data_IF_297468964048
#
_entry.id   IF_297468964048
#
_cell.length_a   1.000
_cell.length_b   1.000
_cell.length_c   1.000
_cell.angle_alpha   90.00
_cell.angle_beta   90.00
_cell.angle_gamma   90.00
#
_symmetry.space_group_name_H-M   'P 1'
#
loop_
_entity.id
_entity.type
_entity.pdbx_description
1 polymer ?
#
# COMPACT_ATOMS: atom_id res chain seq x y z
N UNK A 1 16.87 -29.68 -16.95
CA UNK A 1 15.34 -29.83 -17.57
C UNK A 1 14.59 -29.18 -17.05
N UNK A 2 13.66 -29.04 -15.91
CA UNK A 2 12.83 -27.67 -14.96
C UNK A 2 13.33 -26.47 -15.15
N UNK A 3 14.99 -26.13 -14.62
CA UNK A 3 15.24 -24.57 -14.66
C UNK A 3 15.35 -24.24 -16.29
N UNK A 4 16.28 -25.01 -17.03
CA UNK A 4 16.55 -24.67 -18.55
C UNK A 4 15.30 -24.23 -19.47
N UNK A 5 14.25 -24.68 -18.72
CA UNK A 5 12.51 -24.41 -19.30
C UNK A 5 12.15 -23.25 -18.87
N UNK A 6 12.57 -22.69 -18.40
CA UNK A 6 12.25 -21.21 -17.20
C UNK A 6 10.73 -21.90 -15.94
N UNK A 7 10.92 -22.97 -16.51
CA UNK A 7 9.69 -23.92 -15.19
C UNK A 7 10.00 -23.52 -13.73
N UNK A 8 9.51 -22.57 -13.02
CA UNK A 8 10.14 -22.18 -11.30
C UNK A 8 9.96 -23.53 -10.75
N UNK A 9 11.22 -23.44 -9.89
CA UNK A 9 11.15 -24.51 -8.93
C UNK A 9 10.83 -24.07 -7.44
N UNK A 10 10.41 -23.04 -7.21
CA UNK A 10 9.37 -22.44 -6.21
C UNK A 10 8.74 -23.40 -5.96
N UNK A 11 7.48 -24.32 -7.08
CA UNK A 11 6.68 -25.03 -6.34
C UNK A 11 6.89 -26.55 -6.86
N UNK A 12 6.07 -27.01 -5.91
CA UNK A 12 6.21 -28.58 -5.73
C UNK A 12 4.50 -28.68 -6.57
N UNK A 13 4.58 -30.15 -7.48
CA UNK A 13 3.21 -30.49 -7.94
C UNK A 13 2.87 -31.85 -7.46
N UNK A 14 1.63 -32.30 -6.98
CA UNK A 14 1.51 -33.62 -7.32
C UNK A 14 0.01 -33.88 -7.59
N UNK A 15 -1.00 -34.95 -7.48
CA UNK A 15 -2.20 -34.97 -7.67
C UNK A 15 -3.00 -34.07 -7.01
N UNK A 16 -2.86 -33.21 -5.70
CA UNK A 16 -3.67 -32.57 -5.39
C UNK A 16 -3.52 -30.87 -5.81
N UNK A 17 -2.35 -30.82 -6.50
CA UNK A 17 -2.29 -29.57 -7.38
C UNK A 17 -0.59 -29.09 -6.51
N UNK A 18 -0.64 -27.38 -6.57
CA UNK A 18 1.09 -26.97 -6.46
C UNK A 18 0.38 -26.55 -5.17
N UNK A 19 1.93 -27.08 -4.78
CA UNK A 19 2.04 -26.86 -2.91
C UNK A 19 3.69 -26.10 -2.86
N UNK A 20 3.55 -25.40 -1.53
CA UNK A 20 4.84 -25.02 -1.06
C UNK A 20 4.99 -25.72 0.18
N UNK A 21 6.25 -25.71 0.79
CA UNK A 21 6.70 -26.76 1.83
C UNK A 21 7.05 -25.45 3.16
N UNK A 22 6.73 -25.50 4.26
CA UNK A 22 6.81 -24.79 4.93
C UNK A 22 8.29 -25.03 5.63
N UNK A 23 8.66 -26.49 6.20
CA UNK A 23 9.05 -26.66 6.95
C UNK A 23 10.13 -28.10 5.99
N UNK A 24 11.38 -27.70 5.81
CA UNK A 24 12.24 -28.78 5.26
C UNK A 24 12.92 -29.94 6.42
N UNK A 25 12.81 -29.51 7.77
CA UNK A 25 13.02 -30.45 8.95
C UNK A 25 12.11 -31.48 9.25
N UNK A 26 12.09 -32.58 8.60
CA UNK A 26 11.09 -33.71 9.36
C UNK A 26 9.77 -33.02 10.16
N UNK A 27 9.18 -33.88 9.23
CA UNK A 27 7.54 -34.70 9.22
C UNK A 27 6.81 -34.13 8.26
N UNK A 28 5.85 -35.02 7.23
CA UNK A 28 5.46 -35.45 6.07
C UNK A 28 3.89 -33.95 5.94
N UNK A 29 3.84 -32.89 6.88
CA UNK A 29 2.72 -32.51 6.70
C UNK A 29 2.55 -31.06 6.79
N UNK A 30 3.67 -30.10 6.41
CA UNK A 30 3.26 -28.78 6.49
C UNK A 30 3.57 -28.11 4.72
N UNK A 31 2.56 -29.03 3.99
CA UNK A 31 2.10 -28.13 2.74
C UNK A 31 1.08 -27.57 2.55
N UNK A 32 1.56 -26.20 1.98
CA UNK A 32 0.23 -25.25 1.78
C UNK A 32 0.28 -25.33 0.17
N UNK A 33 -0.99 -25.92 0.14
CA UNK A 33 -1.75 -26.19 -0.98
C UNK A 33 -1.76 -24.34 -1.79
N UNK A 34 -1.54 -24.34 -3.22
CA UNK A 34 -1.79 -22.85 -3.55
C UNK A 34 -2.97 -22.63 -4.56
N UNK A 35 -3.64 -21.40 -4.16
CA UNK A 35 -4.82 -21.15 -5.24
C UNK A 35 -4.52 -21.36 -6.74
N UNK A 36 -4.77 -21.64 -7.69
CA UNK A 36 -4.08 -21.41 -9.03
C UNK A 36 -4.00 -20.19 -9.30
N UNK A 37 -5.22 -19.04 -8.97
CA UNK A 37 -5.34 -17.90 -9.08
C UNK A 37 -4.98 -16.95 -8.30
N UNK A 38 -4.08 -16.01 -8.57
CA UNK A 38 -3.69 -15.15 -7.97
C UNK A 38 -4.53 -14.18 -7.16
N UNK A 39 -4.77 -13.75 -5.62
CA UNK A 39 -5.88 -13.18 -5.14
C UNK A 39 -5.43 -11.30 -5.61
N UNK A 40 -3.48 -11.53 -5.91
CA UNK A 40 -3.40 -9.76 -6.48
C UNK A 40 -1.81 -10.18 -7.37
N UNK A 41 -2.23 -9.48 -8.32
CA UNK A 41 -0.98 -9.32 -9.50
C UNK A 41 -1.14 -8.28 -9.93
N UNK A 42 0.24 -7.31 -9.76
CA UNK A 42 1.07 -6.33 -10.50
C UNK A 42 1.47 -6.21 -11.36
N UNK A 43 1.22 -6.14 -13.10
CA UNK A 43 1.46 -6.18 -14.45
C UNK A 43 2.49 -4.96 -14.36
N UNK A 44 3.47 -5.17 -14.14
CA UNK A 44 4.38 -4.60 -14.34
C UNK A 44 5.87 -5.22 -15.22
N UNK A 45 6.76 -4.98 -16.34
CA UNK A 45 7.99 -4.97 -16.54
C UNK A 45 9.15 -5.18 -15.66
N UNK A 46 9.22 -3.65 -14.85
CA UNK A 46 10.32 -4.12 -14.48
C UNK A 46 10.14 -3.42 -12.36
N UNK A 47 10.18 -3.68 -11.75
CA UNK A 47 9.95 -3.44 -10.18
C UNK A 47 9.63 -4.18 -9.36
N UNK A 48 9.03 -4.24 -8.18
CA UNK A 48 8.93 -5.05 -7.22
C UNK A 48 8.03 -5.94 -8.05
N UNK A 49 7.07 -6.09 -8.70
CA UNK A 49 6.24 -7.31 -9.25
C UNK A 49 5.42 -8.11 -8.44
N UNK A 50 4.58 -7.54 -7.63
CA UNK A 50 4.36 -8.00 -6.27
C UNK A 50 2.74 -9.12 -6.99
N UNK A 51 3.15 -10.60 -6.28
CA UNK A 51 1.91 -11.49 -6.67
C UNK A 51 1.47 -12.06 -5.69
N UNK A 52 0.51 -11.92 -5.15
CA UNK A 52 -0.05 -12.74 -3.85
C UNK A 52 -1.06 -14.04 -4.66
N UNK A 53 -0.82 -15.06 -3.73
CA UNK A 53 -2.03 -16.15 -3.44
C UNK A 53 -2.31 -16.43 -2.71
N UNK A 54 -3.88 -17.09 -2.16
CA UNK A 54 -4.16 -17.86 -1.07
C UNK A 54 -3.56 -19.09 -0.74
N UNK A 55 -3.29 -19.94 0.27
CA UNK A 55 -2.96 -20.69 0.91
C UNK A 55 -3.47 -21.75 1.99
N UNK A 56 -3.92 -22.78 1.65
CA UNK A 56 -4.46 -23.84 2.29
C UNK A 56 -3.45 -25.13 3.20
N UNK A 57 -3.40 -25.35 4.03
CA UNK A 57 -3.21 -26.52 4.49
C UNK A 57 -3.59 -27.91 4.37
N UNK A 58 -2.83 -28.94 4.00
CA UNK A 58 -3.09 -30.18 3.49
C UNK A 58 -4.63 -30.48 3.94
N UNK A 59 -5.93 -30.97 3.75
CA UNK A 59 -6.83 -31.48 3.99
C UNK A 59 -8.05 -29.77 4.77
N UNK A 60 -7.31 -29.11 4.89
CA UNK A 60 -8.14 -27.66 5.56
C UNK A 60 -8.86 -27.46 4.09
N UNK A 61 -10.49 -26.98 4.28
CA UNK A 61 -11.18 -26.40 3.15
C UNK A 61 -11.28 -25.13 3.07
N UNK A 62 -10.53 -24.20 3.98
CA UNK A 62 -10.87 -22.89 3.74
C UNK A 62 -9.11 -22.50 3.37
N UNK A 63 -8.80 -21.14 3.04
CA UNK A 63 -8.05 -20.38 3.19
C UNK A 63 -7.68 -19.98 4.54
N UNK A 64 -6.23 -20.29 4.19
CA UNK A 64 -5.20 -19.59 5.91
C UNK A 64 -4.17 -19.46 5.35
N UNK A 65 -3.58 -18.93 5.00
CA UNK A 65 -2.10 -18.62 4.33
C UNK A 65 -2.40 -17.31 3.18
N UNK A 66 -1.30 -16.49 3.22
CA UNK A 66 -1.11 -15.75 1.89
C UNK A 66 0.08 -16.28 1.32
N UNK A 67 0.69 -16.53 0.35
CA UNK A 67 1.84 -16.57 -0.26
C UNK A 67 2.58 -15.57 -1.46
N UNK A 68 3.29 -14.69 -0.60
CA UNK A 68 3.56 -13.28 -1.47
C UNK A 68 5.21 -13.56 -2.21
N UNK A 69 4.77 -12.85 -3.35
CA UNK A 69 6.20 -13.42 -4.09
C UNK A 69 6.46 -11.60 -4.81
N UNK A 70 7.78 -11.43 -4.27
CA UNK A 70 8.28 -9.91 -4.30
C UNK A 70 9.35 -9.72 -5.23
N UNK A 71 10.14 -8.69 -5.46
CA UNK A 71 11.41 -8.56 -6.55
C UNK A 71 11.74 -7.36 -5.54
N UNK A 72 11.97 -7.03 -4.03
CA UNK A 72 12.14 -6.20 -3.39
C UNK A 72 13.57 -5.59 -3.83
N UNK A 73 13.60 -4.52 -3.45
CA UNK A 73 15.01 -3.61 -4.00
C UNK A 73 16.33 -3.88 -3.00
N UNK A 74 17.01 -4.70 -2.74
CA UNK A 74 18.26 -5.38 -2.38
C UNK A 74 19.11 -4.69 -1.11
N UNK A 75 18.53 -3.28 -1.24
CA UNK A 75 19.52 -2.26 -0.04
C UNK A 75 17.85 -1.98 0.68
N UNK A 76 17.28 -2.30 0.52
CA UNK A 76 15.54 -2.35 1.90
C UNK A 76 15.76 -2.89 2.55
N UNK A 77 15.36 -2.25 3.81
CA UNK A 77 15.17 -3.54 5.03
C UNK A 77 14.05 -4.39 4.88
N UNK A 78 13.94 -5.75 5.50
CA UNK A 78 13.66 -6.50 5.01
C UNK A 78 12.09 -6.40 5.25
N UNK A 79 10.98 -6.60 4.50
CA UNK A 79 9.67 -7.13 5.37
C UNK A 79 9.55 -8.14 6.00
N UNK A 80 10.32 -8.87 6.48
CA UNK A 80 10.25 -10.23 7.43
C UNK A 80 10.92 -9.85 8.66
N UNK A 81 11.86 -8.62 8.61
CA UNK A 81 12.20 -8.32 9.88
C UNK A 81 11.12 -7.55 10.68
N UNK A 82 10.60 -6.28 9.55
CA UNK A 82 9.63 -5.74 10.32
C UNK A 82 8.02 -6.36 11.30
N UNK A 83 7.48 -7.38 10.58
CA UNK A 83 6.81 -8.46 10.54
C UNK A 83 6.95 -9.53 11.95
N UNK A 84 8.67 -9.60 11.48
CA UNK A 84 9.07 -10.15 13.45
C UNK A 84 8.91 -9.14 14.44
N UNK A 85 8.95 -7.84 14.29
CA UNK A 85 9.06 -6.62 15.23
C UNK A 85 8.01 -6.79 15.75
N UNK A 86 6.99 -6.76 15.02
CA UNK A 86 5.73 -6.02 15.14
C UNK A 86 4.98 -7.83 15.65
N UNK A 87 5.65 -8.71 15.58
CA UNK A 87 5.03 -10.12 16.38
C UNK A 87 5.87 -9.91 17.92
N UNK A 88 7.46 -9.67 17.65
CA UNK A 88 7.28 -9.60 18.89
C UNK A 88 7.27 -8.91 20.06
N UNK A 89 7.01 -7.41 19.80
CA UNK A 89 6.46 -6.41 20.20
C UNK A 89 4.92 -6.43 20.54
N UNK A 90 4.22 -7.30 20.19
CA UNK A 90 2.96 -8.08 20.19
C UNK A 90 1.94 -7.16 19.58
N UNK A 91 2.46 -6.54 18.57
CA UNK A 91 1.33 -5.79 18.28
C UNK A 91 0.07 -6.27 17.43
N UNK A 92 -0.88 -5.64 17.93
CA UNK A 92 -2.38 -6.14 17.74
C UNK A 92 -2.85 -6.19 16.35
N UNK A 93 -3.23 -7.18 15.40
CA UNK A 93 -3.79 -7.09 14.60
C UNK A 93 -2.25 -7.25 13.44
N UNK A 94 -1.28 -7.15 13.83
CA UNK A 94 -0.19 -7.20 12.92
C UNK A 94 -0.08 -8.80 12.64
N UNK A 95 -0.14 -8.63 10.73
CA UNK A 95 0.20 -10.06 10.40
C UNK A 95 1.36 -11.19 10.54
N UNK A 96 0.91 -12.73 10.80
CA UNK A 96 2.06 -13.65 11.38
C UNK A 96 2.81 -13.71 10.22
N UNK A 97 4.06 -13.26 10.16
CA UNK A 97 5.47 -14.36 9.34
C UNK A 97 5.29 -15.66 9.72
N UNK A 98 4.90 -16.85 8.21
CA UNK A 98 5.44 -18.43 8.89
C UNK A 98 6.46 -18.77 8.12
N UNK A 99 6.73 -18.03 6.92
CA UNK A 99 8.02 -18.16 6.54
C UNK A 99 8.92 -17.19 5.46
N UNK A 100 9.84 -17.10 5.37
CA UNK A 100 10.92 -15.94 4.59
C UNK A 100 11.67 -17.14 3.72
N UNK A 101 11.60 -16.86 1.99
CA UNK A 101 12.53 -17.37 1.59
C UNK A 101 13.12 -16.25 0.67
N UNK A 102 14.71 -16.43 0.19
CA UNK A 102 15.10 -16.14 -1.15
C UNK A 102 15.39 -16.76 -2.04
N UNK A 103 14.86 -17.02 -2.97
CA UNK A 103 15.18 -17.32 -4.28
C UNK A 103 15.89 -16.98 -5.02
N UNK A 104 15.83 -16.33 -5.60
CA UNK A 104 16.61 -15.84 -6.52
C UNK A 104 17.13 -14.23 -6.71
N UNK A 105 18.26 -13.91 -7.23
CA UNK A 105 18.82 -12.79 -7.23
C UNK A 105 18.87 -12.28 -8.87
N UNK A 106 18.90 -11.05 -9.38
CA UNK A 106 18.80 -10.41 -10.23
C UNK A 106 20.40 -10.01 -10.48
N UNK A 107 21.28 -10.42 -9.81
CA UNK A 107 22.95 -10.19 -9.92
C UNK A 107 22.97 -11.81 -10.62
N UNK A 108 22.78 -12.88 -9.92
CA UNK A 108 22.74 -14.18 -10.42
C UNK A 108 22.35 -14.51 -12.08
N UNK A 109 20.89 -14.08 -12.32
CA UNK A 109 20.25 -14.04 -13.21
C UNK A 109 21.05 -13.43 -14.30
N UNK A 110 21.86 -12.33 -14.20
CA UNK A 110 22.87 -11.73 -15.06
C UNK A 110 24.33 -12.20 -15.07
N UNK A 111 24.76 -13.12 -14.38
CA UNK A 111 25.68 -13.74 -14.17
C UNK A 111 25.96 -14.57 -15.69
N UNK A 112 27.34 -14.10 -16.34
CA UNK A 112 27.83 -14.02 -17.53
C UNK A 112 27.85 -12.86 -18.51
N UNK A 113 26.37 -12.10 -18.02
CA UNK A 113 26.26 -11.16 -18.84
C UNK A 113 27.43 -9.62 -19.03
N UNK A 114 27.99 -9.41 -20.36
CA UNK A 114 28.63 -8.23 -20.19
C UNK A 114 27.98 -6.99 -19.58
N UNK A 115 28.84 -6.52 -18.66
CA UNK A 115 28.88 -5.46 -18.02
C UNK A 115 28.73 -4.02 -18.68
N UNK A 116 27.70 -3.84 -19.62
CA UNK A 116 27.80 -2.88 -20.67
C UNK A 116 27.24 -1.96 -19.82
N UNK A 117 27.46 -0.40 -20.79
CA UNK A 117 26.85 0.74 -20.39
C UNK A 117 25.64 0.77 -20.24
N UNK A 118 24.94 1.36 -19.15
CA UNK A 118 23.21 1.50 -18.78
C UNK A 118 23.04 2.07 -19.69
N UNK A 119 21.51 1.96 -20.15
CA UNK A 119 20.83 3.06 -21.39
C UNK A 119 19.44 2.97 -20.27
N UNK A 120 18.71 3.99 -20.45
CA UNK A 120 17.80 4.65 -19.97
C UNK A 120 16.99 4.91 -21.23
N UNK A 121 15.63 4.95 -21.19
CA UNK A 121 14.56 5.66 -22.56
C UNK A 121 15.11 6.90 -22.62
N UNK A 122 15.14 7.58 -23.49
CA UNK A 122 14.88 9.08 -24.17
C UNK A 122 13.77 9.84 -23.70
N UNK A 123 13.78 10.83 -23.13
CA UNK A 123 12.82 11.61 -22.29
C UNK A 123 12.32 12.53 -23.80
N UNK A 124 12.43 12.13 -24.95
CA UNK A 124 11.52 12.83 -25.90
C UNK A 124 10.64 11.42 -26.48
N UNK A 125 9.90 10.57 -25.99
CA UNK A 125 9.37 9.83 -26.68
C UNK A 125 7.69 9.71 -26.00
N UNK A 126 7.77 10.34 -25.09
CA UNK A 126 6.31 10.22 -23.82
C UNK A 126 5.41 11.05 -24.66
N UNK A 127 5.25 11.96 -25.10
CA UNK A 127 4.47 13.31 -25.51
C UNK A 127 4.15 13.30 -27.38
N UNK A 128 2.78 12.68 -27.35
CA UNK A 128 1.99 12.61 -28.74
C UNK A 128 2.46 11.86 -29.43
N UNK A 129 1.50 10.96 -30.08
CA UNK A 129 1.48 10.50 -31.96
C UNK A 129 0.71 11.90 -32.09
N UNK A 130 1.36 12.83 -32.36
CA UNK A 130 0.19 13.97 -32.97
C UNK A 130 1.29 14.98 -34.07
N UNK A 131 0.98 15.14 -35.28
CA UNK A 131 2.04 16.02 -36.04
C UNK A 131 2.88 17.44 -36.30
N UNK A 132 3.89 16.97 -36.95
CA UNK A 132 4.72 18.03 -37.41
C UNK A 132 5.81 18.68 -36.23
N UNK A 133 7.15 18.61 -36.45
CA UNK A 133 8.07 19.09 -37.71
C UNK A 133 9.40 18.67 -38.15
N UNK A 134 9.77 18.90 -39.39
CA UNK A 134 10.59 17.92 -40.00
C UNK A 134 12.13 18.31 -39.57
N UNK A 135 12.61 17.91 -38.18
CA UNK A 135 13.79 18.11 -37.53
C UNK A 135 14.74 16.69 -38.46
N UNK A 136 15.27 17.18 -39.38
CA UNK A 136 16.43 15.84 -40.27
C UNK A 136 17.72 15.62 -38.69
N UNK A 137 17.50 14.42 -38.28
CA UNK A 137 18.72 14.40 -37.54
C UNK A 137 18.83 13.16 -39.17
N UNK A 138 20.53 12.91 -39.40
CA UNK A 138 20.63 12.40 -40.18
C UNK A 138 21.02 10.79 -39.79
N UNK A 139 20.24 9.28 -39.77
CA UNK A 139 20.71 8.44 -39.42
C UNK A 139 22.38 8.25 -39.08
N UNK A 140 22.73 8.23 -38.04
CA UNK A 140 23.97 6.96 -38.20
C UNK A 140 23.84 5.74 -38.14
N UNK A 141 24.11 5.47 -39.28
CA UNK A 141 23.81 3.95 -39.45
C UNK A 141 24.39 2.97 -39.01
N UNK A 142 24.70 3.33 -37.59
CA UNK A 142 24.98 2.18 -36.76
C UNK A 142 24.78 1.68 -35.66
N UNK A 143 23.49 2.26 -35.17
CA UNK A 143 22.30 1.91 -33.76
C UNK A 143 20.93 1.45 -34.38
N UNK A 144 20.72 0.20 -34.38
CA UNK A 144 19.61 -0.46 -34.42
C UNK A 144 18.61 -1.03 -33.24
N UNK A 145 17.55 -0.94 -33.73
CA UNK A 145 16.50 -1.70 -32.43
C UNK A 145 16.58 -0.51 -31.33
N UNK A 146 16.43 -1.10 -29.73
CA UNK A 146 16.07 -0.40 -28.79
C UNK A 146 17.22 0.55 -28.57
N UNK A 147 18.45 0.59 -29.21
CA UNK A 147 19.45 1.02 -28.73
C UNK A 147 19.04 2.78 -29.23
N UNK A 148 18.04 3.04 -30.01
CA UNK A 148 17.86 4.13 -30.79
C UNK A 148 16.60 4.80 -29.45
N UNK A 149 16.13 4.29 -29.19
CA UNK A 149 14.92 4.81 -27.92
C UNK A 149 15.50 5.46 -26.47
N UNK A 150 16.81 4.75 -26.56
CA UNK A 150 17.44 4.87 -24.90
C UNK A 150 18.68 5.46 -25.64
N UNK A 151 19.32 6.06 -24.51
CA UNK A 151 20.95 7.16 -24.14
C UNK A 151 21.30 6.47 -22.73
N UNK A 152 22.62 6.25 -22.90
CA UNK A 152 23.49 6.35 -21.88
C UNK A 152 23.53 6.98 -20.60
N UNK A 153 23.18 5.70 -18.92
CA UNK A 153 22.78 6.48 -18.35
C UNK A 153 23.86 6.16 -17.19
N UNK A 154 24.41 6.79 -16.20
CA UNK A 154 24.96 6.59 -15.29
C UNK A 154 23.95 5.98 -13.84
N UNK A 155 22.64 5.97 -14.36
CA UNK A 155 21.84 5.37 -13.26
C UNK A 155 22.69 3.54 -13.10
N UNK A 156 22.69 3.47 -12.16
CA UNK A 156 23.00 2.07 -11.65
C UNK A 156 21.47 1.19 -11.88
N UNK A 157 21.40 -0.21 -12.62
CA UNK A 157 20.00 -1.05 -12.61
C UNK A 157 20.45 -1.36 -10.87
N UNK A 158 19.63 -1.34 -10.03
CA UNK A 158 19.14 -1.47 -8.83
C UNK A 158 18.89 -3.03 -8.81
N UNK A 159 20.13 -3.78 -8.26
CA UNK A 159 19.46 -5.39 -7.73
C UNK A 159 18.20 -5.18 -6.81
N UNK A 160 18.02 -6.39 -7.26
CA UNK A 160 16.61 -7.15 -6.63
C UNK A 160 17.04 -8.48 -6.52
N UNK A 161 15.97 -9.17 -5.45
CA UNK A 161 15.77 -10.40 -4.66
C UNK A 161 14.64 -10.89 -4.62
N UNK A 162 14.32 -12.07 -5.65
CA UNK A 162 13.20 -12.88 -5.83
C UNK A 162 12.95 -13.16 -4.36
N UNK A 163 11.96 -12.93 -3.47
CA UNK A 163 11.15 -13.44 -2.06
C UNK A 163 10.25 -13.95 -2.20
N UNK A 164 10.09 -14.98 -1.50
CA UNK A 164 8.76 -15.60 -0.68
C UNK A 164 8.49 -15.80 0.07
N UNK A 165 7.25 -15.05 0.65
CA UNK A 165 6.88 -14.85 2.57
C UNK A 165 5.64 -15.28 2.51
N UNK A 166 5.53 -15.89 3.53
CA UNK A 166 4.07 -16.74 3.55
C UNK A 166 3.42 -16.03 5.18
N UNK A 167 2.55 -15.63 4.90
CA UNK A 167 1.70 -14.93 5.97
C UNK A 167 0.06 -15.41 6.12
N UNK A 168 -0.23 -15.16 7.40
CA UNK A 168 -1.59 -15.99 8.31
C UNK A 168 -1.73 -14.31 9.04
N UNK A 169 -3.36 -14.06 8.78
CA UNK A 169 -4.82 -14.62 8.62
C UNK A 169 -4.49 -14.15 6.95
N UNK A 170 -5.21 -15.00 5.95
CA UNK A 170 -5.36 -14.38 4.42
C UNK A 170 -6.38 -13.22 4.88
N UNK A 171 -6.81 -12.59 3.42
CA UNK A 171 -7.92 -11.30 3.06
C UNK A 171 -8.22 -11.65 1.82
N UNK A 172 -9.18 -10.64 1.56
CA UNK A 172 -9.70 -9.90 0.27
C UNK A 172 -9.34 -8.56 0.63
N UNK A 173 -9.94 -8.33 -0.45
CA UNK A 173 -8.93 -6.01 -1.18
C UNK A 173 -9.71 -5.81 -0.46
N UNK A 174 -10.01 -4.70 0.39
CA UNK A 174 -10.99 -3.36 0.89
C UNK A 174 -12.03 -3.54 -0.21
N UNK A 175 -11.85 -2.88 -1.17
CA UNK A 175 -12.84 -2.88 -1.79
C UNK A 175 -13.79 -3.97 -2.32
N UNK A 176 -13.90 -5.25 -1.47
CA UNK A 176 -14.67 -6.09 -2.15
C UNK A 176 -15.52 -5.92 -1.15
N UNK A 177 -15.71 -5.46 0.11
CA UNK A 177 -16.52 -5.17 0.92
C UNK A 177 -18.09 -5.45 0.67
N UNK A 178 -18.84 -6.02 1.13
CA UNK A 178 -20.59 -6.25 1.01
C UNK A 178 -21.22 -5.51 1.83
N UNK A 179 -21.07 -5.12 2.50
CA UNK A 179 -21.91 -4.11 3.60
C UNK A 179 -21.05 -2.63 3.98
N UNK A 180 -21.57 -1.43 4.25
CA UNK A 180 -21.16 -0.81 5.05
C UNK A 180 -20.53 -0.42 6.61
N UNK A 181 -21.59 -1.80 7.38
CA UNK A 181 -20.98 -2.64 8.49
C UNK A 181 -19.50 -3.02 8.46
N UNK A 182 -19.60 -4.02 7.56
CA UNK A 182 -18.06 -4.44 7.26
C UNK A 182 -16.75 -3.69 6.63
N UNK A 183 -17.27 -2.79 6.11
CA UNK A 183 -16.68 -1.48 6.03
C UNK A 183 -16.17 -0.53 7.19
N UNK A 184 -16.94 -0.38 8.22
CA UNK A 184 -16.43 0.55 8.78
C UNK A 184 -15.74 -0.03 10.17
N UNK A 185 -15.88 -1.88 10.33
CA UNK A 185 -15.76 -2.64 11.06
C UNK A 185 -14.01 -2.56 10.50
N UNK A 186 -13.60 -3.13 9.22
CA UNK A 186 -12.65 -2.95 8.89
C UNK A 186 -11.72 -1.67 8.83
N UNK A 187 -12.18 -0.57 8.95
CA UNK A 187 -11.31 0.11 8.39
C UNK A 187 -11.33 0.83 10.08
N UNK A 188 -11.95 0.52 10.92
CA UNK A 188 -12.30 0.54 12.44
C UNK A 188 -10.58 -0.35 12.48
N UNK A 189 -11.10 -1.12 12.89
CA UNK A 189 -9.59 -2.53 13.00
C UNK A 189 -8.90 -2.41 12.38
N UNK A 190 -8.36 -1.75 11.06
CA UNK A 190 -7.23 -1.17 10.37
C UNK A 190 -6.34 -0.36 11.03
N UNK A 191 -7.24 0.65 11.93
CA UNK A 191 -6.70 2.52 12.75
C UNK A 191 -6.15 1.41 14.53
N UNK A 192 -7.07 0.75 14.57
CA UNK A 192 -6.50 0.00 15.42
C UNK A 192 -5.23 -0.79 16.02
N UNK A 193 -4.76 -1.68 14.46
CA UNK A 193 -3.83 -2.81 13.79
C UNK A 193 -2.46 -1.34 13.57
N UNK A 194 -2.86 -0.25 13.07
CA UNK A 194 -1.99 0.77 12.93
C UNK A 194 -1.50 1.40 14.49
N UNK A 195 -2.25 2.20 15.05
CA UNK A 195 -2.21 2.16 17.08
C UNK A 195 -1.15 1.64 17.77
N UNK A 196 -1.60 0.00 17.23
CA UNK A 196 -0.59 -0.92 18.10
C UNK A 196 1.16 -0.60 17.03
N UNK A 197 0.90 -1.00 16.14
CA UNK A 197 2.03 -0.68 15.10
C UNK A 197 2.86 0.47 15.86
N UNK A 198 2.39 1.65 15.69
CA UNK A 198 3.23 2.82 15.90
C UNK A 198 3.75 2.34 17.84
N UNK A 199 2.46 2.77 18.50
CA UNK A 199 2.62 2.44 20.22
C UNK A 199 3.55 1.42 20.36
N UNK A 200 3.54 -0.06 19.74
CA UNK A 200 4.04 -1.44 20.34
C UNK A 200 5.32 -1.33 19.82
N UNK A 201 4.90 -1.30 18.64
CA UNK A 201 6.34 -1.94 17.62
C UNK A 201 6.94 -0.84 17.21
N UNK A 202 6.40 0.77 17.35
CA UNK A 202 7.47 1.52 17.04
C UNK A 202 7.73 2.06 16.06
N UNK A 203 6.93 1.62 15.01
CA UNK A 203 6.92 1.55 13.13
C UNK A 203 5.40 2.65 13.02
N UNK A 204 6.54 3.18 11.72
CA UNK A 204 5.25 3.81 10.59
C UNK A 204 4.99 3.02 9.62
N UNK A 205 4.08 2.90 9.38
CA UNK A 205 3.70 1.58 7.82
C UNK A 205 4.00 2.58 6.76
N UNK A 206 3.75 3.77 6.30
CA UNK A 206 4.43 4.91 5.56
C UNK A 206 3.75 5.11 4.62
N UNK A 207 2.68 3.61 3.97
CA UNK A 207 1.84 4.13 2.55
C UNK A 207 0.65 3.43 3.06
N UNK A 208 -0.25 4.18 4.11
CA UNK A 208 -1.58 3.54 4.28
C UNK A 208 -2.47 4.30 2.97
N UNK A 209 -3.13 3.36 2.03
CA UNK A 209 -3.75 3.14 1.05
C UNK A 209 -4.74 1.91 0.87
N UNK A 210 -6.08 2.04 0.41
CA UNK A 210 -6.68 0.75 -0.10
C UNK A 210 -6.09 -0.14 -0.07
N UNK A 211 -5.22 0.02 -1.02
CA UNK A 211 -4.25 -1.26 -1.42
C UNK A 211 -3.65 -2.43 -0.75
N UNK A 212 -3.16 -1.33 0.45
CA UNK A 212 -2.12 -1.93 1.75
C UNK A 212 -3.54 -2.63 2.88
N UNK A 213 -4.70 -2.37 2.81
CA UNK A 213 -5.75 -2.96 3.98
C UNK A 213 -5.94 -4.83 3.21
N UNK A 214 -6.40 -5.17 4.44
CA UNK A 214 -7.25 -6.53 3.79
C UNK A 214 -8.35 -6.38 4.95
N UNK A 215 -10.02 -7.12 4.33
CA UNK A 215 -10.90 -7.88 4.86
C UNK A 215 -10.02 -9.63 5.25
N UNK A 216 -9.94 -9.48 5.86
CA UNK A 216 -10.21 -11.07 6.91
C UNK A 216 -11.47 -11.82 6.66
N UNK A 217 -11.24 -13.37 5.90
CA UNK A 217 -12.17 -13.77 5.76
C UNK A 217 -12.63 -14.47 7.32
N UNK A 218 -13.49 -14.76 7.73
CA UNK A 218 -14.05 -15.54 8.75
C UNK A 218 -13.01 -15.38 10.30
N UNK A 219 -12.92 -14.04 10.56
CA UNK A 219 -11.99 -13.97 11.86
C UNK A 219 -12.74 -14.62 13.04
N UNK A 220 -11.49 -15.01 13.87
CA UNK A 220 -12.26 -15.68 15.52
C UNK A 220 -12.74 -14.65 16.49
N UNK A 221 -13.29 -14.89 16.82
CA UNK A 221 -13.81 -14.05 17.71
C UNK A 221 -12.14 -13.50 18.77
N UNK A 222 -12.92 -11.98 18.90
CA UNK A 222 -11.61 -11.21 19.32
C UNK A 222 -10.71 -10.73 18.16
N UNK A 223 -10.43 -11.72 16.83
CA UNK A 223 -8.95 -11.10 15.60
C UNK A 223 -9.75 -10.35 15.12
N UNK A 224 -9.26 -9.04 14.73
CA UNK A 224 -9.10 -7.79 13.66
C UNK A 224 -10.16 -8.78 12.78
N UNK A 225 -11.11 -7.90 11.87
CA UNK A 225 -11.44 -7.78 10.96
C UNK A 225 -10.54 -7.05 9.51
N UNK A 226 -10.47 -6.43 10.11
CA UNK A 226 -9.70 -5.14 8.87
C UNK A 226 -7.65 -5.26 9.85
N UNK A 227 -6.80 -5.35 8.37
CA UNK A 227 -5.41 -5.45 9.07
C UNK A 227 -5.07 -4.66 8.16
N UNK A 228 -4.13 -3.95 8.28
CA UNK A 228 -2.86 -3.32 7.49
C UNK A 228 -1.72 -4.31 6.67
N UNK A 229 -1.54 -4.45 5.77
CA UNK A 229 -0.69 -5.25 4.80
C UNK A 229 0.78 -4.99 4.44
N UNK A 230 1.45 -5.22 3.87
CA UNK A 230 2.76 -4.68 3.42
C UNK A 230 3.69 -3.89 4.50
N UNK A 231 4.44 -4.27 5.08
CA UNK A 231 5.29 -3.36 5.59
C UNK A 231 6.85 -3.29 5.28
N UNK A 232 6.64 -3.23 3.74
CA UNK A 232 8.03 -2.82 3.01
C UNK A 232 8.43 -1.60 3.03
N UNK A 233 7.82 -0.37 3.26
CA UNK A 233 8.21 1.19 3.31
C UNK A 233 7.86 1.05 4.98
N UNK A 234 8.09 0.13 6.01
CA UNK A 234 7.52 0.63 7.11
C UNK A 234 8.91 1.37 7.87
N UNK A 235 9.26 2.29 8.74
CA UNK A 235 9.91 3.20 8.92
C UNK A 235 9.91 2.83 10.71
N UNK A 236 11.10 2.70 11.40
CA UNK A 236 11.35 3.20 12.78
C UNK A 236 10.34 4.48 13.07
N UNK A 237 9.68 4.96 14.27
CA UNK A 237 9.16 6.40 14.62
C UNK A 237 10.62 6.56 15.30
N UNK A 238 11.03 5.94 15.93
CA UNK A 238 11.81 6.53 16.89
C UNK A 238 13.64 6.39 16.42
N UNK A 239 14.58 7.16 15.94
CA UNK A 239 14.42 8.73 15.98
C UNK A 239 13.22 9.26 14.67
N UNK A 240 12.71 9.89 14.95
CA UNK A 240 11.80 10.31 13.85
C UNK A 240 12.92 9.91 12.03
N UNK A 241 11.70 9.50 11.83
CA UNK A 241 12.18 9.12 10.07
C UNK A 241 12.64 10.76 9.39
N UNK A 242 13.75 10.23 8.72
CA UNK A 242 14.44 11.41 7.90
C UNK A 242 13.43 11.75 6.40
N UNK A 243 13.54 12.65 6.05
CA UNK A 243 12.62 13.37 5.29
C UNK A 243 13.17 13.80 4.18
N UNK A 244 13.14 12.76 3.02
CA UNK A 244 14.65 13.08 1.80
C UNK A 244 13.31 14.50 0.49
N UNK A 245 13.27 15.69 0.59
CA UNK A 245 12.40 16.35 0.41
C UNK A 245 12.52 16.21 -1.28
N UNK A 246 13.46 15.52 -1.94
CA UNK A 246 13.67 15.12 -3.09
C UNK A 246 13.01 14.53 -4.11
N UNK A 247 12.31 13.47 -2.95
CA UNK A 247 11.91 12.05 -3.01
C UNK A 247 10.01 12.55 -2.39
N UNK A 248 8.64 13.00 -3.57
CA UNK A 248 7.57 12.45 -2.54
C UNK A 248 6.85 10.96 -3.42
N UNK A 249 6.66 10.28 -2.72
CA UNK A 249 6.29 9.14 -2.71
C UNK A 249 4.73 8.38 -2.23
N UNK A 250 4.52 8.27 -2.56
CA UNK A 250 2.72 7.68 -1.98
C UNK A 250 1.83 7.57 -3.19
N UNK A 251 0.68 7.34 -2.43
CA UNK A 251 -0.47 7.43 -4.04
C UNK A 251 -1.34 8.31 -3.27
N UNK A 252 -1.10 9.35 -4.28
CA UNK A 252 -1.62 10.89 -4.89
C UNK A 252 -3.08 11.64 -3.84
N UNK A 253 -4.29 10.60 -3.96
CA UNK A 253 -5.17 10.72 -3.36
C UNK A 253 -4.97 10.59 -1.37
N UNK A 254 -3.84 10.05 -1.11
CA UNK A 254 -3.92 9.53 -0.01
C UNK A 254 -3.23 10.11 0.94
N UNK A 255 -1.98 10.97 0.26
CA UNK A 255 -0.88 11.66 1.02
C UNK A 255 -1.35 12.99 2.08
N UNK A 256 -1.13 13.00 2.89
CA UNK A 256 -1.23 13.87 3.73
C UNK A 256 -0.85 15.08 3.66
N UNK A 257 -1.23 16.60 4.21
CA UNK A 257 -1.07 17.47 3.11
C UNK A 257 0.30 18.09 3.80
N UNK A 258 0.66 17.78 4.88
CA UNK A 258 2.03 17.95 5.73
C UNK A 258 3.15 17.45 5.19
N UNK A 259 2.97 16.27 4.76
CA UNK A 259 3.76 15.17 4.57
C UNK A 259 4.28 15.93 2.79
N UNK A 260 3.45 16.41 2.08
CA UNK A 260 3.18 16.96 1.10
C UNK A 260 4.21 18.31 0.82
N UNK A 261 4.36 18.69 2.29
CA UNK A 261 4.64 20.25 2.57
C UNK A 261 5.87 20.20 3.01
N UNK A 262 6.58 18.86 3.02
CA UNK A 262 8.14 18.88 3.09
C UNK A 262 8.30 18.22 4.57
N UNK A 263 6.75 17.99 5.79
CA UNK A 263 7.03 17.79 6.43
C UNK A 263 7.96 16.02 6.41
N UNK A 264 8.11 15.45 7.50
CA UNK A 264 8.74 14.70 8.20
C UNK A 264 7.27 13.59 8.47
N UNK A 265 7.26 12.11 8.06
CA UNK A 265 6.00 11.40 8.15
C UNK A 265 6.14 11.51 9.73
N UNK A 266 4.67 11.29 10.09
CA UNK A 266 4.37 11.16 11.64
C UNK A 266 3.06 10.44 11.47
N UNK A 267 2.72 9.83 12.83
CA UNK A 267 0.99 8.88 13.00
C UNK A 267 -0.15 9.35 12.31
N UNK A 268 -0.34 11.31 12.84
CA UNK A 268 -1.16 12.13 12.43
C UNK A 268 -1.62 11.86 10.80
N UNK A 269 -0.11 12.29 9.90
CA UNK A 269 0.00 12.00 8.49
C UNK A 269 -0.90 10.82 8.34
N UNK A 270 -0.31 9.68 8.97
CA UNK A 270 -0.91 8.27 8.05
C UNK A 270 -2.35 8.15 8.56
N UNK A 271 -2.92 8.74 9.97
CA UNK A 271 -4.16 9.01 10.31
C UNK A 271 -5.31 9.83 9.17
N UNK A 272 -4.27 10.80 8.82
CA UNK A 272 -5.28 11.76 8.13
C UNK A 272 -5.26 10.84 6.59
N UNK A 273 -4.64 9.82 6.20
CA UNK A 273 -4.46 9.17 5.30
C UNK A 273 -5.62 8.02 5.14
N UNK A 274 -6.11 7.20 6.13
CA UNK A 274 -7.23 6.84 6.61
C UNK A 274 -8.28 7.53 6.39
N UNK A 275 -8.48 8.79 6.97
CA UNK A 275 -9.54 9.91 6.69
C UNK A 275 -9.41 9.62 5.18
N UNK A 276 -8.57 10.22 4.46
CA UNK A 276 -8.67 10.16 2.40
C UNK A 276 -9.29 9.01 2.14
N UNK A 277 -8.67 8.06 2.30
CA UNK A 277 -9.19 6.09 2.05
C UNK A 277 -10.69 6.56 2.48
N UNK A 278 -11.21 6.66 3.95
CA UNK A 278 -12.77 6.82 3.76
C UNK A 278 -13.57 7.50 3.06
N UNK A 279 -13.26 8.65 2.40
CA UNK A 279 -13.71 9.89 1.91
C UNK A 279 -13.84 9.30 0.49
N UNK A 280 -13.09 9.03 0.02
CA UNK A 280 -12.84 8.21 -1.48
C UNK A 280 -13.85 6.75 -1.52
N UNK A 281 -13.69 5.99 -0.47
CA UNK A 281 -14.89 4.84 -0.11
C UNK A 281 -16.29 5.49 -0.40
N UNK A 282 -16.48 6.38 0.23
CA UNK A 282 -17.97 6.73 0.26
C UNK A 282 -18.33 7.88 -0.89
N UNK A 283 -17.72 8.38 -1.66
CA UNK A 283 -17.72 9.74 -2.57
C UNK A 283 -17.92 8.51 -3.90
N UNK A 284 -16.68 7.88 -4.00
CA UNK A 284 -16.42 6.91 -5.43
C UNK A 284 -17.32 5.91 -5.35
N UNK A 285 -17.10 5.21 -6.61
CA UNK A 285 -17.73 3.71 -7.04
C UNK A 285 -17.09 2.91 -6.30
N UNK A 286 -18.01 1.70 -6.54
CA UNK A 286 -17.22 0.49 -5.77
C UNK A 286 -15.79 0.03 -6.46
N UNK A 287 -15.33 0.37 -7.72
CA UNK A 287 -14.19 0.53 -7.87
C UNK A 287 -13.35 1.98 -7.92
N UNK A 288 -13.82 2.30 -6.70
CA UNK A 288 -12.82 3.51 -6.33
C UNK A 288 -13.11 4.56 -7.27
N UNK A 289 -13.57 4.71 -8.37
CA UNK A 289 -14.00 5.56 -9.42
C UNK A 289 -14.16 6.79 -8.84
N UNK A 290 -14.16 8.10 -8.91
CA UNK A 290 -14.75 9.72 -8.30
C UNK A 290 -14.93 10.52 -9.76
N UNK A 291 -16.32 11.10 -9.87
CA UNK A 291 -16.74 11.48 -10.85
C UNK A 291 -15.78 12.99 -11.39
N UNK A 292 -15.37 13.14 -12.52
CA UNK A 292 -14.61 14.06 -12.80
C UNK A 292 -14.90 15.50 -12.38
N UNK A 293 -16.12 15.89 -11.61
CA UNK A 293 -17.21 17.00 -11.23
C UNK A 293 -16.79 17.21 -9.74
N UNK A 294 -16.04 15.96 -9.46
CA UNK A 294 -15.76 15.73 -7.73
C UNK A 294 -14.85 16.39 -7.57
N UNK A 295 -15.06 17.09 -5.85
CA UNK A 295 -13.47 17.63 -5.78
C UNK A 295 -12.45 16.77 -4.90
N UNK A 296 -12.85 15.52 -4.94
CA UNK A 296 -11.80 14.17 -5.02
C UNK A 296 -11.45 14.48 -6.13
N UNK A 297 -11.63 14.07 -6.94
CA UNK A 297 -11.06 13.67 -8.40
C UNK A 297 -9.58 14.74 -8.62
N UNK A 298 -10.50 16.04 -7.96
CA UNK A 298 -9.20 17.21 -8.35
C UNK A 298 -7.81 17.17 -7.67
N UNK A 299 -8.02 15.75 -6.65
CA UNK A 299 -6.88 15.42 -5.59
C UNK A 299 -5.97 14.29 -6.76
N UNK A 300 -6.41 13.35 -7.27
CA UNK A 300 -6.11 12.42 -8.43
C UNK A 300 -5.39 13.37 -9.86
N UNK A 301 -5.95 14.12 -10.73
CA UNK A 301 -5.54 14.86 -11.29
C UNK A 301 -4.69 16.15 -10.74
N UNK A 302 -4.92 16.47 -9.50
CA UNK A 302 -4.67 17.46 -9.20
C UNK A 302 -3.29 18.58 -9.36
N UNK A 303 -2.59 19.19 -10.59
CA UNK A 303 -2.12 20.37 -10.51
C UNK A 303 -0.76 19.76 -11.10
N UNK A 304 0.83 20.21 -11.73
CA UNK A 304 1.68 20.16 -12.11
C UNK A 304 2.92 20.46 -10.94
N UNK A 305 2.10 20.60 -9.68
CA UNK A 305 2.43 21.21 -8.51
C UNK A 305 2.19 20.53 -7.38
N UNK A 306 3.29 19.96 -6.60
CA UNK A 306 2.99 19.62 -4.66
C UNK A 306 2.32 20.60 -3.97
N UNK A 307 2.59 21.98 -4.47
CA UNK A 307 2.60 22.82 -3.52
C UNK A 307 0.85 22.75 -4.00
N UNK A 308 0.78 22.90 -4.97
CA UNK A 308 -1.24 23.27 -5.38
C UNK A 308 -2.07 22.57 -4.26
N UNK A 309 -1.50 21.19 -4.99
CA UNK A 309 -2.21 19.72 -4.33
C UNK A 309 -2.43 19.88 -2.63
N UNK A 310 -1.56 20.55 -2.08
CA UNK A 310 -1.41 21.15 -0.73
C UNK A 310 -2.12 22.28 -0.47
N UNK A 311 -2.46 23.19 -0.76
CA UNK A 311 -3.21 24.31 -0.97
C UNK A 311 -4.73 23.71 -1.02
N UNK A 312 -4.88 22.57 -1.91
CA UNK A 312 -6.25 22.52 -2.82
C UNK A 312 -6.69 21.69 -1.23
N UNK A 313 -6.30 20.80 -0.55
CA UNK A 313 -6.32 19.73 0.01
C UNK A 313 -6.90 20.31 1.48
N UNK A 314 -6.03 21.38 1.54
CA UNK A 314 -6.13 22.09 3.05
C UNK A 314 -7.63 23.36 3.10
N UNK A 315 -7.98 23.72 1.79
CA UNK A 315 -8.82 24.44 1.82
C UNK A 315 -10.37 23.38 1.52
N UNK A 316 -10.47 22.64 1.22
CA UNK A 316 -11.25 21.00 0.73
C UNK A 316 -11.55 21.03 2.06
N UNK A 317 -10.50 20.90 3.31
CA UNK A 317 -10.93 20.50 4.48
C UNK A 317 -11.05 22.06 5.29
N UNK A 318 -11.38 23.01 4.98
CA UNK A 318 -12.75 23.98 5.37
C UNK A 318 -13.66 23.69 6.34
N UNK A 319 -14.77 24.05 6.99
CA UNK A 319 -15.75 23.85 7.38
C UNK A 319 -16.95 24.04 6.44
N UNK A 320 -16.86 25.47 5.55
CA UNK A 320 -17.44 25.62 4.43
C UNK A 320 -17.30 24.87 3.03
N UNK A 321 -16.20 24.55 2.81
CA UNK A 321 -15.79 23.76 1.50
C UNK A 321 -15.78 22.43 2.04
N UNK A 322 -15.48 21.91 3.26
CA UNK A 322 -15.78 20.35 3.41
C UNK A 322 -17.45 19.81 3.20
N UNK A 323 -18.17 20.85 3.63
CA UNK A 323 -19.49 20.12 3.11
C UNK A 323 -19.92 20.53 2.16
N UNK A 324 -19.06 20.71 0.86
CA UNK A 324 -19.32 20.22 -0.36
C UNK A 324 -19.04 18.87 -0.60
N UNK A 325 -17.61 17.92 -0.23
CA UNK A 325 -17.51 16.83 -0.37
C UNK A 325 -18.10 15.97 0.36
N UNK A 326 -19.40 16.21 1.46
CA UNK A 326 -20.55 15.88 2.34
C UNK A 326 -21.03 15.81 1.32
N UNK A 327 -22.15 16.43 0.68
CA UNK A 327 -22.55 16.72 -0.43
C UNK A 327 -22.75 15.85 -1.42
N UNK A 328 -21.42 15.12 -1.78
CA UNK A 328 -21.16 14.09 -2.44
C UNK A 328 -20.95 13.07 -2.27
N UNK A 329 -21.48 12.40 -0.82
CA UNK A 329 -21.02 11.43 -0.09
C UNK A 329 -22.48 10.67 -1.10
N UNK A 330 -22.14 9.16 -1.88
CA UNK A 330 -23.26 8.63 -2.26
C UNK A 330 -24.32 8.29 -1.36
N UNK A 331 -25.42 8.13 -2.07
CA UNK A 331 -26.92 8.04 -1.15
C UNK A 331 -26.69 7.10 -0.67
N UNK A 332 -26.35 5.36 -0.89
CA UNK A 332 -26.02 4.34 0.25
C UNK A 332 -25.20 4.57 1.41
N UNK A 333 -24.73 5.40 1.33
CA UNK A 333 -23.03 6.28 2.69
C UNK A 333 -24.19 7.20 3.19
N UNK A 334 -25.33 7.24 3.02
CA UNK A 334 -25.83 8.89 3.68
C UNK A 334 -26.05 8.69 5.00
N UNK A 335 -26.21 7.69 6.11
CA UNK A 335 -26.04 7.75 7.34
C UNK A 335 -24.55 7.93 8.18
N UNK A 336 -23.14 7.94 7.02
CA UNK A 336 -22.01 8.18 7.35
C UNK A 336 -21.33 9.38 7.38
N UNK A 337 -22.13 9.96 6.76
CA UNK A 337 -22.13 11.66 6.76
C UNK A 337 -21.27 12.26 7.63
N UNK A 338 -22.45 12.13 9.11
CA UNK A 338 -21.83 12.42 10.47
C UNK A 338 -20.54 12.29 10.89
N UNK A 339 -20.17 10.43 10.37
CA UNK A 339 -19.06 10.45 10.88
C UNK A 339 -17.63 10.99 10.08
N UNK A 340 -17.67 11.44 8.52
CA UNK A 340 -16.87 12.27 7.76
C UNK A 340 -16.93 13.38 7.99
N UNK A 341 -17.78 14.42 8.99
CA UNK A 341 -17.87 15.22 9.62
C UNK A 341 -16.90 15.34 11.13
N UNK A 342 -17.32 14.38 11.67
CA UNK A 342 -16.08 13.99 12.89
C UNK A 342 -15.14 13.54 12.71
N UNK A 343 -14.92 12.77 11.97
CA UNK A 343 -13.53 12.82 11.23
C UNK A 343 -12.43 13.75 10.98
N UNK A 344 -12.90 14.57 10.07
CA UNK A 344 -12.56 16.30 9.74
C UNK A 344 -12.20 16.94 10.85
N UNK A 345 -13.31 17.09 11.96
CA UNK A 345 -13.33 17.96 12.92
C UNK A 345 -11.76 17.05 13.72
N UNK A 346 -12.03 15.97 14.02
CA UNK A 346 -10.29 15.24 14.61
C UNK A 346 -8.91 15.46 14.35
N UNK A 347 -8.95 15.27 12.68
CA UNK A 347 -7.98 15.44 12.06
C UNK A 347 -7.21 17.30 11.63
N UNK A 348 -8.58 18.13 11.16
CA UNK A 348 -8.54 19.58 11.32
C UNK A 348 -8.99 20.76 12.17
N UNK A 349 -8.43 20.33 13.61
CA UNK A 349 -8.98 21.37 14.53
C UNK A 349 -8.84 22.69 14.10
N UNK A 350 -9.90 23.58 14.43
CA UNK A 350 -9.10 25.23 14.97
C UNK A 350 -9.01 25.53 15.63
N UNK A 351 -7.38 26.40 15.24
CA UNK A 351 -6.35 26.99 16.59
C UNK A 351 -5.91 28.01 15.78
N UNK A 352 -6.21 29.60 16.93
CA UNK A 352 -6.27 30.60 16.27
C UNK A 352 -7.29 30.93 15.10
N UNK A 353 -8.49 30.61 15.15
CA UNK A 353 -9.17 30.84 14.16
C UNK A 353 -9.21 30.39 12.57
N UNK A 354 -7.79 29.57 12.44
CA UNK A 354 -7.22 28.87 11.37
C UNK A 354 -7.62 27.17 11.13
N UNK A 355 -8.21 26.53 10.94
CA UNK A 355 -7.50 25.04 10.38
C UNK A 355 -6.19 24.86 10.85
N UNK A 356 -5.49 23.64 11.50
CA UNK A 356 -4.39 23.15 12.07
C UNK A 356 -4.09 21.90 11.28
N UNK A 357 -3.65 21.81 10.50
CA UNK A 357 -2.98 20.25 9.96
C UNK A 357 -1.67 19.40 10.31
N UNK A 358 -1.25 20.42 11.67
CA UNK A 358 0.03 19.66 11.97
C UNK A 358 -0.31 18.38 13.19
N UNK A 359 1.22 18.30 13.61
CA UNK A 359 1.16 16.94 14.25
C UNK A 359 1.35 17.97 15.94
N UNK A 360 1.14 16.90 16.33
CA UNK A 360 0.73 16.68 18.05
C UNK A 360 1.77 15.92 18.73
N UNK A 361 3.11 16.11 18.79
CA UNK A 361 3.83 15.44 19.29
C UNK A 361 3.65 14.84 20.99
N UNK A 362 2.81 15.42 21.25
CA UNK A 362 2.37 14.54 22.80
C UNK A 362 2.10 13.36 23.24
N UNK A 363 2.62 12.54 23.99
CA UNK A 363 1.55 11.17 24.17
C UNK A 363 0.20 11.56 24.32
N UNK A 364 0.17 12.60 24.81
CA UNK A 364 -1.91 13.05 25.84
C UNK A 364 -2.34 13.32 23.90
N UNK A 365 -1.52 14.05 22.72
CA UNK A 365 -2.32 14.14 21.93
C UNK A 365 -2.32 12.88 20.98
N UNK A 366 -1.54 12.01 20.81
CA UNK A 366 -1.74 11.16 20.01
C UNK A 366 -2.80 10.31 20.36
N UNK A 367 -3.01 9.39 22.25
CA UNK A 367 -3.96 8.71 22.23
C UNK A 367 -5.24 9.35 21.94
N UNK A 368 -5.01 10.98 22.22
CA UNK A 368 -6.75 11.34 21.89
C UNK A 368 -7.09 11.40 20.57
N UNK A 369 -6.18 11.45 19.48
CA UNK A 369 -6.44 11.31 17.93
C UNK A 369 -6.81 9.79 17.67
N UNK A 370 -5.94 8.96 18.54
CA UNK A 370 -6.41 7.52 17.92
C UNK A 370 -8.12 7.00 18.46
N UNK A 371 -7.91 7.67 19.90
CA UNK A 371 -9.21 6.88 20.65
C UNK A 371 -10.35 8.04 19.96
N UNK A 372 -10.13 9.40 19.77
CA UNK A 372 -10.84 10.11 19.01
C UNK A 372 -11.17 9.32 17.70
N UNK A 373 -10.77 9.26 16.90
CA UNK A 373 -11.24 8.82 15.82
C UNK A 373 -11.46 7.14 15.43
N UNK A 374 -10.84 6.11 16.41
CA UNK A 374 -11.84 4.64 16.49
C UNK A 374 -13.00 4.77 16.98
N UNK A 375 -13.28 5.75 18.50
CA UNK A 375 -14.60 6.15 19.15
C UNK A 375 -15.28 6.64 17.93
N UNK A 376 -15.51 7.55 17.08
CA UNK A 376 -16.12 7.62 16.05
C UNK A 376 -16.64 6.36 14.97
N UNK A 377 -15.27 5.65 15.17
CA UNK A 377 -16.07 4.45 14.17
C UNK A 377 -17.19 3.57 15.11
N UNK A 378 -16.73 3.72 16.08
CA UNK A 378 -17.51 2.85 17.26
C UNK A 378 -18.94 3.25 17.11
N UNK A 379 -19.21 4.43 16.93
CA UNK A 379 -20.33 5.30 17.13
C UNK A 379 -21.04 5.22 16.16
N UNK A 380 -20.48 5.30 14.89
CA UNK A 380 -21.27 4.84 13.36
C UNK A 380 -21.98 3.48 13.24
N UNK A 381 -20.52 2.56 13.56
CA UNK A 381 -20.69 0.90 13.74
C UNK A 381 -22.76 0.43 14.51
N UNK A 382 -22.41 0.98 15.94
CA UNK A 382 -23.42 1.05 16.94
C UNK A 382 -24.99 1.91 16.26
N UNK A 383 -24.73 2.42 15.06
CA UNK A 383 -25.68 3.36 14.69
C UNK A 383 -26.36 2.43 13.08
N UNK A 384 -25.43 1.94 12.81
CA UNK A 384 -25.66 0.77 11.21
C UNK A 384 -26.48 -0.16 11.42
N UNK A 385 -25.69 -0.90 12.54
CA UNK A 385 -26.77 -2.14 13.33
C UNK A 385 -28.08 -1.82 13.74
#
# INVERSE_FOLDING_TARGET
MRQELGMSSIFSLNDKGQYIVLDESTESDRKLYIDSDPAVMRHMLVGPATVVYRARLSGAGNWSHAVKFKWPGAGGRLENELLEIAREKKAWGAVKLDLYRELETTIHLRSGMPRGKQRRFSSGGTTGAEQGDSAKHTPSDDISGVAHFTEETRRSFENRTLTCIVTSPPGRALHTFQTRLEQLEVLRDAIKCHKSLYMDARLLQSDISPGNMIIVDDPDEGQPLGILVDLELATPRDPAPERDTSIICGTRPYMAIGYIRDEAKTYRHELESFFYDFLWMIVGDREMNVSEGSRLHGWEEGSSSWFKLAQQKLSDMEADTFQHIVDEILPAFAKVKGLAETLRALLFPVRDGKIWAGTDNKPEGTDKLYDGMIGAFDAAIASDE
#
